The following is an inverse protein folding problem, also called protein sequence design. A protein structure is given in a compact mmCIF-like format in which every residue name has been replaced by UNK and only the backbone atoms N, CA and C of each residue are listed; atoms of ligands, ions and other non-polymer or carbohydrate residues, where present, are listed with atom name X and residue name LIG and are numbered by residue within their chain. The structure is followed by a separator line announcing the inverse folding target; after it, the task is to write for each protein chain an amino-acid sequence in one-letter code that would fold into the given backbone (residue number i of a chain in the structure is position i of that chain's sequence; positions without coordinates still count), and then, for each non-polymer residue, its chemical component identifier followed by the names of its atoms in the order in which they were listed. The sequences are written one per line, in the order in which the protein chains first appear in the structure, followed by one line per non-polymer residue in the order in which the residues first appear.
data_IF_324204544585
#
_entry.id   IF_324204544585
#
_cell.length_a   1.000
_cell.length_b   1.000
_cell.length_c   1.000
_cell.angle_alpha   90.00
_cell.angle_beta   90.00
_cell.angle_gamma   90.00
#
_symmetry.space_group_name_H-M   'P 1'
#
loop_
_entity.id
_entity.type
_entity.pdbx_description
1 polymer ?
#
# COMPACT_ATOMS: atom_id res chain seq x y z
N UNK A 1 0.53 33.20 -5.99
CA UNK A 1 0.59 32.27 -7.03
C UNK A 1 0.71 31.12 -6.60
N UNK A 2 0.28 30.17 -5.53
CA UNK A 2 0.82 28.70 -4.84
C UNK A 2 0.18 27.93 -5.72
N UNK A 3 1.37 27.17 -6.16
CA UNK A 3 1.49 25.67 -6.51
C UNK A 3 0.78 24.68 -5.36
N UNK A 4 -0.69 24.43 -5.82
CA UNK A 4 -0.90 23.30 -5.15
C UNK A 4 -0.46 22.15 -5.39
N UNK A 5 0.91 22.11 -4.83
CA UNK A 5 1.74 20.77 -4.38
C UNK A 5 0.90 19.27 -4.53
N UNK A 6 -0.21 18.80 -5.88
CA UNK A 6 -0.94 17.82 -5.69
C UNK A 6 0.09 16.46 -4.58
N UNK A 7 -0.79 16.03 -3.59
CA UNK A 7 -0.18 15.29 -2.76
C UNK A 7 0.12 14.14 -3.87
N UNK A 8 1.42 13.66 -2.90
CA UNK A 8 2.65 12.22 -4.37
C UNK A 8 1.29 11.14 -4.16
N UNK A 9 -0.28 10.86 -3.54
CA UNK A 9 -1.22 10.16 -4.31
C UNK A 9 -1.65 11.08 -5.87
N UNK A 10 -1.60 11.64 -6.01
CA UNK A 10 -2.35 12.44 -7.02
C UNK A 10 -1.63 12.68 -8.74
N UNK A 11 -0.58 12.12 -8.29
CA UNK A 11 0.15 12.17 -9.74
C UNK A 11 0.04 10.54 -10.22
N UNK A 12 -0.59 10.29 -11.27
CA UNK A 12 -0.91 9.00 -12.11
C UNK A 12 -0.01 7.88 -12.17
N UNK A 13 1.15 8.55 -12.52
CA UNK A 13 2.42 7.76 -12.97
C UNK A 13 2.78 6.56 -11.88
N UNK A 14 2.54 5.39 -12.67
CA UNK A 14 3.11 4.16 -12.33
C UNK A 14 4.60 4.18 -11.31
N UNK A 15 5.63 4.96 -11.60
CA UNK A 15 6.58 5.31 -11.16
C UNK A 15 6.71 6.80 -10.06
N UNK A 16 5.69 7.23 -9.42
CA UNK A 16 5.59 7.73 -8.27
C UNK A 16 5.56 7.49 -6.71
N UNK A 17 6.39 7.86 -6.18
CA UNK A 17 7.01 7.64 -5.21
C UNK A 17 6.00 6.97 -4.02
N UNK A 18 4.48 6.90 -4.35
CA UNK A 18 3.73 6.37 -3.47
C UNK A 18 3.46 4.88 -4.56
N UNK A 19 4.40 4.69 -5.33
CA UNK A 19 4.27 3.34 -5.43
C UNK A 19 5.53 2.65 -5.02
N UNK A 20 6.65 3.06 -5.52
CA UNK A 20 8.07 2.85 -5.68
C UNK A 20 8.22 2.59 -3.94
N UNK A 21 8.11 3.65 -3.11
CA UNK A 21 8.36 3.80 -1.59
C UNK A 21 7.74 2.02 -1.07
N UNK A 22 6.21 1.83 -0.91
CA UNK A 22 5.46 0.91 -0.64
C UNK A 22 5.84 0.10 -1.07
N UNK A 23 6.48 -0.36 -2.25
CA UNK A 23 6.28 -1.23 -3.44
C UNK A 23 7.98 -1.91 -2.52
N UNK A 24 9.17 -0.67 -2.45
CA UNK A 24 10.55 -0.50 -1.63
C UNK A 24 10.43 -1.20 -0.46
N UNK A 25 9.53 -0.94 0.48
CA UNK A 25 9.58 -1.49 1.67
C UNK A 25 9.12 -2.62 2.03
N UNK A 26 8.12 -3.28 0.89
CA UNK A 26 7.44 -4.47 1.02
C UNK A 26 8.67 -5.36 0.44
N UNK A 27 9.30 -5.12 -0.18
CA UNK A 27 10.69 -5.77 -1.16
C UNK A 27 11.78 -5.63 0.11
N UNK A 28 12.04 -4.77 0.95
CA UNK A 28 12.98 -4.57 1.71
C UNK A 28 12.60 -5.44 2.94
N UNK A 29 10.97 -5.58 3.54
CA UNK A 29 10.26 -6.62 4.53
C UNK A 29 10.86 -8.23 4.39
N UNK A 30 10.44 -8.50 3.00
CA UNK A 30 10.27 -9.36 2.45
C UNK A 30 12.23 -10.25 2.63
N UNK A 31 13.30 -9.48 2.03
CA UNK A 31 14.46 -9.39 1.86
C UNK A 31 14.82 -9.76 3.63
N UNK A 32 14.65 -8.76 4.17
CA UNK A 32 15.27 -8.73 5.32
C UNK A 32 14.28 -10.35 6.58
N UNK A 33 13.37 -10.92 5.97
CA UNK A 33 13.08 -11.80 6.69
C UNK A 33 14.09 -12.98 6.47
N UNK A 34 14.55 -12.63 4.96
CA UNK A 34 15.47 -13.83 4.38
C UNK A 34 16.88 -13.92 5.39
N UNK A 35 17.81 -12.37 5.34
CA UNK A 35 18.77 -12.44 5.18
C UNK A 35 18.84 -12.20 7.14
N UNK A 36 18.01 -10.95 7.46
CA UNK A 36 18.15 -10.97 8.86
C UNK A 36 17.26 -11.13 9.85
N UNK A 37 17.16 -12.44 9.89
CA UNK A 37 15.28 -12.71 10.12
C UNK A 37 14.88 -11.87 11.92
N UNK A 38 16.24 -11.73 12.73
CA UNK A 38 15.72 -11.06 13.81
C UNK A 38 14.95 -9.19 13.73
N UNK A 39 15.55 -9.29 12.85
CA UNK A 39 15.20 -7.47 12.57
C UNK A 39 12.75 -7.71 12.57
N UNK A 40 12.27 -9.20 12.12
CA UNK A 40 11.24 -9.33 11.34
C UNK A 40 10.48 -10.32 12.35
N UNK A 41 11.57 -11.62 12.49
CA UNK A 41 10.63 -12.51 13.23
C UNK A 41 10.99 -12.64 13.92
N UNK A 42 10.47 -13.04 15.10
CA UNK A 42 10.32 -13.21 16.57
C UNK A 42 10.90 -14.38 17.38
N UNK A 43 9.35 -15.13 16.93
CA UNK A 43 9.53 -16.71 17.48
C UNK A 43 9.59 -18.10 16.49
N UNK A 44 9.18 -17.00 15.14
CA UNK A 44 9.16 -18.49 13.88
C UNK A 44 8.93 -18.11 12.74
N UNK A 45 9.83 -18.18 11.75
CA UNK A 45 9.69 -17.64 10.17
C UNK A 45 8.28 -18.34 9.73
N UNK A 46 7.56 -19.42 10.40
CA UNK A 46 6.23 -19.83 9.61
C UNK A 46 4.98 -19.04 10.18
N UNK A 47 5.02 -18.24 11.56
CA UNK A 47 4.07 -17.15 12.01
C UNK A 47 4.33 -16.37 10.82
N UNK A 48 5.59 -15.33 11.30
CA UNK A 48 5.72 -14.17 10.16
C UNK A 48 4.69 -14.56 9.12
N UNK A 49 5.19 -15.70 8.02
CA UNK A 49 4.66 -15.88 6.94
C UNK A 49 2.73 -16.06 6.78
N UNK A 50 2.73 -16.78 7.84
CA UNK A 50 0.79 -17.29 7.81
C UNK A 50 0.19 -15.93 8.52
N UNK A 51 0.38 -15.20 9.55
CA UNK A 51 -0.24 -14.08 10.16
C UNK A 51 0.60 -13.08 9.60
N UNK A 52 1.36 -12.41 9.14
CA UNK A 52 1.66 -11.05 8.75
C UNK A 52 1.53 -11.12 7.43
N UNK A 53 2.10 -11.87 6.65
CA UNK A 53 2.63 -12.18 5.12
C UNK A 53 1.18 -12.49 4.41
N UNK A 54 0.67 -13.75 5.37
CA UNK A 54 -0.52 -14.36 4.16
C UNK A 54 -2.05 -12.99 5.14
N UNK A 55 -2.06 -13.71 6.18
CA UNK A 55 -3.11 -12.67 6.96
C UNK A 55 -3.23 -11.56 7.07
N UNK A 56 -2.69 -10.93 7.53
CA UNK A 56 -2.11 -9.21 7.55
C UNK A 56 -1.91 -8.65 6.14
N UNK A 57 -1.16 -9.18 5.45
CA UNK A 57 -0.99 -8.60 4.14
C UNK A 57 -2.14 -8.60 3.15
N UNK A 58 -2.83 -9.57 3.28
CA UNK A 58 -4.26 -9.96 3.00
C UNK A 58 -4.75 -8.96 2.98
N UNK A 59 -5.08 -9.11 4.45
CA UNK A 59 -6.38 -7.81 4.93
C UNK A 59 -5.87 -6.19 4.66
N UNK A 60 -4.31 -5.69 4.67
CA UNK A 60 -4.25 -4.61 4.20
C UNK A 60 -4.54 -4.61 2.76
N UNK A 61 -4.59 -5.39 2.24
CA UNK A 61 -4.26 -5.17 0.58
C UNK A 61 -6.04 -4.95 0.73
N UNK A 62 -6.95 -5.68 0.78
CA UNK A 62 -8.33 -5.56 1.00
C UNK A 62 -8.44 -4.31 1.72
N UNK A 63 -8.39 -3.90 2.37
CA UNK A 63 -8.68 -2.50 2.94
C UNK A 63 -8.39 -1.58 2.60
N UNK A 64 -6.88 -1.39 1.96
CA UNK A 64 -6.38 -0.49 1.16
C UNK A 64 -7.28 -0.03 -0.09
N UNK A 65 -7.60 -1.57 -0.82
CA UNK A 65 -9.05 -1.54 -1.85
C UNK A 65 -10.23 -0.76 -1.77
N UNK A 66 -10.83 -1.40 -0.39
CA UNK A 66 -12.19 -0.82 -0.13
C UNK A 66 -12.26 0.25 0.60
N UNK A 67 -11.21 0.88 1.25
CA UNK A 67 -11.63 2.75 1.06
C UNK A 67 -10.93 3.24 -0.35
N UNK A 68 -10.03 2.98 -1.20
CA UNK A 68 -10.26 3.94 -2.25
C UNK A 68 -11.68 3.12 -3.12
N UNK A 69 -12.59 2.22 -3.04
CA UNK A 69 -13.83 1.78 -3.97
C UNK A 69 -14.75 3.10 -3.34
N UNK A 70 -14.83 3.62 -2.42
CA UNK A 70 -15.73 4.35 -1.52
C UNK A 70 -14.93 5.58 -1.50
N UNK A 71 -14.06 6.40 -2.95
CA UNK A 71 -13.68 7.70 -2.63
C UNK A 71 -12.93 8.13 -1.66
N UNK A 72 -13.21 7.25 -0.74
CA UNK A 72 -12.66 7.94 0.63
C UNK A 72 -11.00 8.32 0.43
N UNK A 73 -10.64 9.65 1.58
CA UNK A 73 -8.74 10.12 1.56
C UNK A 73 -8.34 8.82 2.47
N UNK A 74 -7.10 8.70 1.28
CA UNK A 74 -5.70 7.73 1.91
C UNK A 74 -5.50 7.37 3.32
N UNK A 75 -5.59 8.60 3.73
CA UNK A 75 -5.35 8.79 5.61
C UNK A 75 -6.20 8.03 6.27
N UNK A 76 -7.68 7.59 5.60
CA UNK A 76 -8.11 6.52 6.44
C UNK A 76 -7.84 4.82 6.28
N UNK A 77 -7.29 4.83 4.79
CA UNK A 77 -6.40 3.59 4.81
C UNK A 77 -5.29 3.36 5.42
N UNK A 78 -4.38 4.20 6.01
CA UNK A 78 -3.49 4.39 6.59
C UNK A 78 -3.74 4.03 7.97
N UNK A 79 -4.64 4.69 8.53
CA UNK A 79 -5.03 4.93 10.19
C UNK A 79 -6.00 3.39 10.10
N UNK A 80 -6.76 2.51 9.12
CA UNK A 80 -6.84 1.31 9.52
C UNK A 80 -5.99 0.03 9.27
N UNK A 81 -4.59 0.31 8.31
CA UNK A 81 -3.71 -0.36 8.66
C UNK A 81 -2.85 -0.23 9.63
N UNK A 82 -2.50 0.51 10.05
CA UNK A 82 -2.34 1.11 11.74
C UNK A 82 -2.87 0.11 12.80
N UNK A 83 -4.00 0.51 12.89
CA UNK A 83 -5.41 -0.56 13.46
C UNK A 83 -5.27 -2.27 13.17
N UNK A 84 -4.81 -2.54 12.12
CA UNK A 84 -4.58 -3.70 12.04
C UNK A 84 -3.31 -4.41 12.27
N UNK A 85 -1.92 -3.25 11.88
CA UNK A 85 -0.60 -4.12 12.31
C UNK A 85 -0.86 -4.22 14.27
N UNK A 86 -1.95 -3.32 15.00
CA UNK A 86 -2.07 -3.87 16.55
C UNK A 86 -2.63 -4.96 16.65
N UNK A 87 -3.74 -5.57 15.48
CA UNK A 87 -4.44 -6.91 15.60
C UNK A 87 -3.32 -7.88 14.70
N UNK A 88 -2.31 -7.73 14.08
CA UNK A 88 -1.43 -8.48 13.48
C UNK A 88 -0.83 -8.58 14.96
N UNK A 89 -0.24 -7.92 15.64
CA UNK A 89 0.85 -7.85 16.74
C UNK A 89 0.28 -8.32 18.13
N UNK A 90 -1.27 -8.43 18.34
CA UNK A 90 -1.73 -9.41 19.12
C UNK A 90 -2.19 -10.74 18.70
N UNK A 91 -2.16 -11.18 17.41
CA UNK A 91 -2.46 -12.68 16.95
C UNK A 91 -0.77 -13.19 17.04
N UNK A 92 0.65 -12.48 17.03
CA UNK A 92 1.40 -12.63 17.10
C UNK A 92 1.90 -13.34 19.10
N UNK A 93 1.50 -12.40 19.66
CA UNK A 93 1.29 -12.43 20.86
C UNK A 93 0.68 -14.02 21.77
N UNK A 94 -0.61 -13.96 21.29
CA UNK A 94 -1.35 -15.06 21.43
C UNK A 94 -1.91 -16.04 21.06
N UNK A 95 -0.98 -16.56 19.99
CA UNK A 95 -1.17 -17.22 19.20
C UNK A 95 0.47 -18.18 19.55
N UNK A 96 1.45 -17.14 19.16
CA UNK A 96 3.18 -17.74 19.12
C UNK A 96 3.77 -17.66 20.29
N UNK A 97 2.74 -17.14 21.43
CA UNK A 97 3.68 -16.45 22.81
C UNK A 97 4.79 -14.96 22.52
N UNK A 98 4.55 -14.53 21.71
CA UNK A 98 5.77 -13.53 20.81
C UNK A 98 5.35 -12.31 21.76
N UNK A 99 6.46 -11.41 21.82
CA UNK A 99 6.21 -9.94 22.58
C UNK A 99 5.10 -8.98 22.37
N UNK A 100 4.19 -8.66 23.19
CA UNK A 100 2.80 -7.77 22.65
C UNK A 100 3.76 -6.50 22.68
N UNK A 101 4.58 -5.83 23.15
CA UNK A 101 4.58 -4.14 23.68
C UNK A 101 6.51 -4.50 23.32
N UNK A 102 6.71 -5.01 21.53
CA UNK A 102 7.90 -4.63 21.44
C UNK A 102 7.75 -3.45 19.86
N UNK A 103 8.35 -2.35 20.39
CA UNK A 103 8.59 -1.49 19.60
C UNK A 103 8.48 -1.38 18.11
N UNK A 104 9.78 -2.19 18.35
CA UNK A 104 10.40 -2.34 16.88
C UNK A 104 9.94 -3.24 16.06
N UNK A 105 9.30 -4.64 16.54
CA UNK A 105 8.83 -5.41 15.54
C UNK A 105 7.17 -4.88 15.42
N UNK A 106 6.62 -4.13 16.17
CA UNK A 106 4.73 -3.29 15.77
C UNK A 106 5.70 -2.13 14.74
N UNK A 107 6.74 -1.54 14.81
CA UNK A 107 6.72 -0.71 13.44
C UNK A 107 7.17 -1.43 12.34
N UNK A 108 8.02 -2.28 12.20
CA UNK A 108 8.44 -3.46 11.30
C UNK A 108 7.18 -3.88 10.44
N UNK A 109 6.29 -4.51 10.93
CA UNK A 109 5.00 -4.97 10.96
C UNK A 109 4.35 -3.79 10.23
N UNK A 110 3.89 -3.10 10.88
CA UNK A 110 2.81 -1.90 10.84
C UNK A 110 3.31 -0.99 9.40
N UNK A 111 4.79 -0.69 9.21
CA UNK A 111 5.27 -0.53 8.03
C UNK A 111 4.96 -1.25 7.19
N UNK A 112 5.15 -2.32 6.95
CA UNK A 112 4.85 -3.58 6.03
C UNK A 112 3.14 -3.02 5.76
N UNK A 113 2.75 -3.05 6.18
CA UNK A 113 1.10 -3.44 6.05
C UNK A 113 0.39 -2.33 5.42
N UNK A 114 1.14 -1.09 6.28
CA UNK A 114 0.58 0.29 5.32
C UNK A 114 1.11 0.58 4.27
N UNK A 115 2.42 -0.59 3.83
CA UNK A 115 2.65 -0.33 2.47
C UNK A 115 2.03 -0.81 1.64
N UNK A 116 1.71 -2.34 1.97
CA UNK A 116 0.72 -3.30 1.10
C UNK A 116 -0.65 -2.72 0.95
N UNK A 117 -1.48 -1.61 1.98
CA UNK A 117 -2.83 -1.03 1.87
C UNK A 117 -2.39 0.16 0.89
N UNK A 118 -1.52 0.68 0.78
CA UNK A 118 -0.81 1.69 -0.05
C UNK A 118 -1.17 1.26 -1.50
N UNK A 119 -0.73 0.29 -1.35
CA UNK A 119 -0.87 -0.68 -3.04
C UNK A 119 -2.12 -0.80 -3.21
N UNK A 120 -2.79 -1.70 -2.71
CA UNK A 120 -4.31 -1.64 -2.86
C UNK A 120 -4.82 -0.79 -2.78
N UNK A 121 -5.02 0.16 -2.33
CA UNK A 121 -5.53 1.57 -2.61
C UNK A 121 -4.96 2.20 -3.37
N UNK A 122 -4.03 2.03 -3.91
CA UNK A 122 -3.11 2.82 -5.67
C UNK A 122 -3.86 1.63 -6.85
N UNK A 123 -3.73 0.69 -6.78
CA UNK A 123 -4.22 -0.21 -7.56
C UNK A 123 -5.74 0.13 -7.88
N UNK A 124 -6.58 0.44 -6.74
CA UNK A 124 -7.87 0.48 -7.04
C UNK A 124 -8.18 1.76 -7.90
N UNK A 125 -7.67 2.30 -6.89
CA UNK A 125 -7.62 4.32 -7.86
C UNK A 125 -7.31 4.43 -9.04
N UNK A 126 -6.15 3.93 -10.04
CA UNK A 126 -5.80 3.72 -11.14
C UNK A 126 -6.85 3.01 -11.99
N UNK A 127 -7.87 1.51 -11.74
CA UNK A 127 -8.63 1.45 -12.03
C UNK A 127 -10.08 2.15 -12.49
N UNK A 128 -10.45 3.07 -11.11
CA UNK A 128 -11.65 3.54 -11.20
C UNK A 128 -10.85 5.14 -11.91
N UNK A 129 -10.27 5.46 -12.35
CA UNK A 129 -9.76 6.81 -12.91
C UNK A 129 -10.31 6.14 -14.35
N UNK A 130 -9.38 4.70 -14.70
CA UNK A 130 -9.59 4.66 -16.02
C UNK A 130 -10.86 4.21 -16.52
N UNK A 131 -12.09 3.91 -15.31
CA UNK A 131 -13.55 3.36 -15.71
C UNK A 131 -14.33 4.37 -15.63
N UNK A 132 -14.28 4.99 -14.52
CA UNK A 132 -15.18 6.33 -14.40
C UNK A 132 -14.60 7.78 -14.81
N UNK A 133 -13.86 7.66 -15.00
CA UNK A 133 -13.18 8.87 -16.02
C UNK A 133 -12.11 8.54 -17.49
N UNK A 134 -12.85 7.33 -17.92
CA UNK A 134 -12.50 6.97 -18.99
C UNK A 134 -11.85 8.34 -20.03
N UNK A 135 -12.73 8.94 -20.51
CA UNK A 135 -12.83 10.25 -21.57
C UNK A 135 -11.87 11.16 -21.20
N UNK A 136 -11.35 11.46 -20.03
CA UNK A 136 -10.14 12.09 -19.97
C UNK A 136 -8.65 11.17 -19.53
N UNK A 137 -8.53 10.00 -18.98
CA UNK A 137 -7.92 9.07 -18.32
C UNK A 137 -7.88 7.79 -18.88
N UNK A 138 -6.59 7.53 -19.36
CA UNK A 138 -6.70 5.94 -19.54
C UNK A 138 -5.25 5.17 -18.54
N UNK A 139 -5.79 3.95 -18.46
CA UNK A 139 -5.10 3.22 -17.35
C UNK A 139 -3.26 3.29 -17.81
N UNK A 140 -2.42 2.90 -16.85
CA UNK A 140 -1.10 3.33 -17.59
C UNK A 140 -0.38 2.40 -16.13
N UNK A 141 -0.46 1.14 -16.82
CA UNK A 141 -0.51 -0.37 -15.45
C UNK A 141 -1.24 -0.36 -15.01
N UNK A 142 -0.55 -1.23 -13.81
CA UNK A 142 -1.59 -1.35 -11.99
C UNK A 142 -1.73 -0.56 -11.58
N UNK A 143 -0.65 0.36 -11.63
CA UNK A 143 -1.11 1.19 -10.39
C UNK A 143 -0.87 2.93 -10.94
N UNK A 144 -1.47 2.93 -11.65
CA UNK A 144 -0.99 4.17 -12.95
C UNK A 144 -2.33 4.21 -13.43
N UNK A 145 -2.23 5.63 -13.96
CA UNK A 145 -2.79 6.26 -15.05
C UNK A 145 -2.68 7.60 -15.74
N UNK A 146 -2.56 7.58 -17.18
CA UNK A 146 -2.31 8.54 -18.11
C UNK A 146 -4.16 9.84 -18.23
N UNK A 147 -3.20 11.04 -18.45
CA UNK A 147 -4.59 12.19 -18.77
C UNK A 147 -4.31 11.54 -20.44
N UNK A 148 -5.24 11.27 -21.05
CA UNK A 148 -5.37 11.14 -22.63
C UNK A 148 -5.49 12.20 -23.60
N UNK A 149 -4.16 12.35 -24.16
CA UNK A 149 -3.96 13.53 -24.84
C UNK A 149 -5.00 13.59 -25.50
N UNK A 150 -5.62 15.16 -26.00
CA UNK A 150 -6.47 15.56 -26.91
C UNK A 150 -5.71 15.31 -28.50
N UNK A 151 -5.79 14.39 -29.39
CA UNK A 151 -4.80 13.84 -30.01
C UNK A 151 -5.40 14.55 -31.49
N UNK A 152 -7.06 15.77 -31.09
CA UNK A 152 -8.01 16.51 -32.39
C UNK A 152 -7.36 17.81 -32.57
N UNK A 153 -6.43 18.44 -31.84
CA UNK A 153 -6.13 19.62 -32.30
C UNK A 153 -4.33 20.48 -32.71
N UNK A 154 -3.74 19.07 -33.44
CA UNK A 154 -2.64 19.41 -34.08
C UNK A 154 -2.89 18.91 -36.01
N UNK A 155 -4.36 19.30 -36.33
CA UNK A 155 -4.60 19.19 -37.65
C UNK A 155 -4.55 20.14 -38.73
N UNK A 156 -4.35 21.69 -37.93
CA UNK A 156 -5.35 22.54 -38.68
C UNK A 156 -4.17 24.13 -38.27
N UNK A 157 -3.30 24.11 -39.44
CA UNK A 157 -2.78 24.96 -39.62
C UNK A 157 -2.27 25.10 -41.31
#
# INVERSE_FOLDING_TARGET
MAAISGSLVSKGSSASLAVTLPALVVVLVIASAVVMPTLVVEVSRADFVLVTLFLGGGAAWLTGRSIATTWRPYRQAVLYALLLGCVVRFFHYALFEGTLLSLHYFVTDTAFLVAIATLGFRAERARQMATRYGWIYRQSGFFGWLEGGDSRRSGDA
#
